data_IF_838180034217
#
_entry.id   IF_838180034217
#
_cell.length_a   1.000
_cell.length_b   1.000
_cell.length_c   1.000
_cell.angle_alpha   90.00
_cell.angle_beta   90.00
_cell.angle_gamma   90.00
#
_symmetry.space_group_name_H-M   'P 1'
#
loop_
_entity.id
_entity.type
_entity.pdbx_description
1 polymer ?
#
# COMPACT_ATOMS: atom_id res chain seq x y z
N UNK A 1 5.67 29.97 15.75
CA UNK A 1 6.15 29.21 15.86
C UNK A 1 6.88 28.68 14.43
N UNK A 2 8.47 29.44 14.60
CA UNK A 2 8.98 29.41 12.96
C UNK A 2 9.01 27.97 12.50
N UNK A 3 8.35 27.83 10.93
CA UNK A 3 8.35 26.60 10.25
C UNK A 3 9.98 26.92 9.89
N UNK A 4 10.79 25.40 10.37
CA UNK A 4 11.71 25.30 9.57
C UNK A 4 11.91 24.74 8.81
N UNK A 5 11.98 25.30 7.92
CA UNK A 5 11.86 24.89 6.11
C UNK A 5 13.35 24.02 5.91
N UNK A 6 14.74 24.26 6.35
CA UNK A 6 15.78 22.98 5.81
C UNK A 6 15.88 22.00 6.65
N UNK A 7 15.08 21.90 7.89
CA UNK A 7 14.86 20.90 8.46
C UNK A 7 13.99 20.05 7.83
N UNK A 8 13.35 20.33 7.52
CA UNK A 8 11.68 19.61 6.64
C UNK A 8 12.52 19.21 5.66
N UNK A 9 13.29 19.58 4.20
CA UNK A 9 13.70 19.41 3.48
C UNK A 9 15.02 18.48 3.75
N UNK A 10 15.65 18.26 4.81
CA UNK A 10 16.87 17.52 5.35
C UNK A 10 15.89 15.95 5.36
N UNK A 11 14.99 16.29 6.17
CA UNK A 11 14.09 15.15 6.58
C UNK A 11 13.19 14.40 5.42
N UNK A 12 12.81 15.18 4.26
CA UNK A 12 12.17 14.45 2.90
C UNK A 12 13.58 13.90 2.37
N UNK A 13 14.71 14.58 2.07
CA UNK A 13 15.32 13.60 1.50
C UNK A 13 16.15 12.67 2.04
N UNK A 14 15.85 12.43 3.26
CA UNK A 14 16.29 11.17 4.36
C UNK A 14 15.64 10.38 3.95
N UNK A 15 14.43 10.11 3.70
CA UNK A 15 13.31 8.87 3.08
C UNK A 15 13.41 8.98 1.89
N UNK A 16 14.43 8.74 1.07
CA UNK A 16 14.37 9.04 -0.56
C UNK A 16 14.25 7.68 -0.72
N UNK A 17 14.52 6.54 0.03
CA UNK A 17 14.44 5.09 -1.14
C UNK A 17 12.90 4.59 -0.57
N UNK A 18 12.64 4.02 -2.02
CA UNK A 18 11.26 3.01 -2.11
C UNK A 18 11.57 1.76 -2.18
N UNK A 19 10.81 1.00 -2.15
CA UNK A 19 10.71 -0.66 -2.99
C UNK A 19 9.80 -0.25 -3.72
N UNK A 20 10.33 -1.17 -4.46
CA UNK A 20 9.65 -1.67 -5.74
C UNK A 20 9.78 -3.39 -5.69
N UNK A 21 8.31 -3.87 -5.85
CA UNK A 21 8.49 -5.43 -6.27
C UNK A 21 8.03 -5.55 -7.56
N UNK A 22 8.71 -6.66 -8.03
CA UNK A 22 8.46 -7.91 -9.32
C UNK A 22 7.77 -8.80 -8.88
N UNK A 23 5.99 -8.53 -9.28
CA UNK A 23 5.22 -9.38 -9.22
C UNK A 23 4.48 -10.01 -10.05
N UNK A 24 4.18 -11.30 -10.41
CA UNK A 24 2.97 -11.62 -10.31
C UNK A 24 1.72 -12.35 -10.04
N UNK A 25 0.50 -12.79 -10.44
CA UNK A 25 -0.63 -12.61 -10.03
C UNK A 25 -1.70 -14.07 -10.86
N UNK A 26 -2.23 -14.11 -10.00
CA UNK A 26 -3.49 -15.53 -10.22
C UNK A 26 -4.54 -14.79 -9.43
N UNK A 27 -5.31 -14.69 -10.66
CA UNK A 27 -6.76 -14.06 -10.06
C UNK A 27 -7.81 -15.29 -10.15
N UNK A 28 -8.52 -15.66 -9.24
CA UNK A 28 -9.46 -16.76 -9.77
C UNK A 28 -10.49 -16.59 -8.81
N UNK A 29 -11.74 -17.23 -9.33
CA UNK A 29 -13.37 -16.98 -8.38
C UNK A 29 -13.66 -18.61 -7.93
N UNK A 30 -14.37 -18.57 -7.43
CA UNK A 30 -15.47 -19.80 -6.49
C UNK A 30 -16.65 -19.55 -6.60
N UNK A 31 -17.33 -20.79 -7.08
CA UNK A 31 -18.56 -20.84 -6.99
C UNK A 31 -19.42 -20.90 -5.54
N UNK A 32 -18.44 -21.65 -4.87
CA UNK A 32 -18.68 -21.52 -3.09
C UNK A 32 -17.77 -21.44 -2.37
N UNK A 33 -17.79 -20.83 -1.46
CA UNK A 33 -16.54 -20.84 -0.22
C UNK A 33 -16.23 -21.95 0.51
N UNK A 34 -17.11 -22.86 0.75
CA UNK A 34 -16.44 -24.18 0.87
C UNK A 34 -15.74 -24.60 -0.41
N UNK A 35 -15.11 -24.17 -1.70
CA UNK A 35 -14.18 -25.12 -2.73
C UNK A 35 -13.14 -24.02 -2.47
N UNK A 36 -13.06 -22.99 -1.61
CA UNK A 36 -11.73 -22.31 -1.64
C UNK A 36 -10.58 -23.04 -1.56
N UNK A 37 -10.16 -23.82 -0.74
CA UNK A 37 -9.50 -24.41 0.14
C UNK A 37 -9.02 -25.79 -1.01
N UNK A 38 -10.20 -26.30 -2.01
CA UNK A 38 -10.15 -27.31 -3.42
C UNK A 38 -8.89 -26.90 -4.38
N UNK A 39 -10.09 -25.03 -4.39
CA UNK A 39 -9.31 -25.14 -5.96
C UNK A 39 -7.86 -24.16 -5.37
N UNK A 40 -7.77 -23.79 -4.09
CA UNK A 40 -6.21 -23.23 -4.07
C UNK A 40 -4.91 -24.45 -3.74
N UNK A 41 -5.69 -25.48 -3.59
CA UNK A 41 -4.90 -26.95 -3.27
C UNK A 41 -4.47 -26.97 -4.89
N UNK A 42 -5.42 -27.03 -5.93
CA UNK A 42 -5.25 -27.55 -7.19
C UNK A 42 -4.17 -26.88 -7.91
N UNK A 43 -4.37 -25.49 -7.51
CA UNK A 43 -3.36 -24.38 -8.14
C UNK A 43 -2.12 -24.62 -7.66
N UNK A 44 -1.89 -24.59 -6.12
CA UNK A 44 -0.76 -24.46 -5.20
C UNK A 44 0.26 -25.75 -5.80
N UNK A 45 -0.46 -26.99 -6.28
CA UNK A 45 0.02 -28.37 -7.16
C UNK A 45 0.80 -28.02 -8.14
N UNK A 46 0.05 -27.29 -9.03
CA UNK A 46 0.33 -26.91 -9.78
C UNK A 46 1.80 -25.66 -10.11
N UNK A 47 1.85 -24.97 -9.34
CA UNK A 47 2.67 -24.01 -9.21
C UNK A 47 4.21 -24.77 -8.49
N UNK A 48 3.68 -25.83 -7.78
CA UNK A 48 4.84 -26.84 -7.58
C UNK A 48 5.59 -27.66 -8.52
N UNK A 49 4.28 -28.15 -9.35
CA UNK A 49 5.04 -29.22 -10.25
C UNK A 49 5.27 -28.63 -11.23
N UNK A 50 5.06 -27.26 -11.81
CA UNK A 50 5.34 -26.98 -12.78
C UNK A 50 6.36 -25.23 -12.80
N UNK A 51 5.29 -24.61 -12.53
CA UNK A 51 5.73 -23.10 -12.17
C UNK A 51 4.83 -22.14 -11.80
N UNK A 52 4.40 -21.20 -11.41
CA UNK A 52 3.70 -20.24 -11.15
C UNK A 52 2.82 -19.40 -12.10
N UNK A 53 3.88 -19.30 -13.25
CA UNK A 53 3.43 -18.91 -15.03
C UNK A 53 2.47 -19.93 -15.63
N UNK A 54 2.65 -20.63 -15.37
CA UNK A 54 1.78 -22.13 -15.77
C UNK A 54 0.70 -22.21 -15.29
N UNK A 55 0.58 -22.09 -13.48
CA UNK A 55 -0.67 -21.79 -13.17
C UNK A 55 -1.37 -20.88 -13.42
N UNK A 56 -1.17 -19.58 -13.78
CA UNK A 56 -1.64 -18.18 -14.26
C UNK A 56 -2.21 -18.79 -15.47
N UNK A 57 -1.31 -19.60 -16.35
CA UNK A 57 -1.79 -19.56 -17.66
C UNK A 57 -3.21 -20.30 -17.82
N UNK A 58 -3.34 -21.53 -16.45
CA UNK A 58 -4.37 -22.69 -16.58
C UNK A 58 -5.59 -21.98 -16.00
N UNK A 59 -5.24 -20.86 -14.67
CA UNK A 59 -6.30 -20.58 -13.76
C UNK A 59 -6.79 -19.53 -13.54
N UNK A 60 -5.97 -18.77 -14.05
CA UNK A 60 -5.86 -17.02 -13.47
C UNK A 60 -7.58 -16.48 -14.89
N UNK A 61 -8.28 -15.79 -14.30
CA UNK A 61 -9.38 -15.25 -15.16
C UNK A 61 -8.87 -13.89 -15.36
N UNK A 62 -7.66 -13.31 -14.97
CA UNK A 62 -7.26 -11.99 -15.17
C UNK A 62 -6.56 -12.03 -16.55
N UNK A 63 -6.55 -10.37 -16.85
CA UNK A 63 -6.29 -10.52 -18.42
C UNK A 63 -4.70 -10.74 -18.44
N UNK A 64 -3.69 -10.38 -17.94
CA UNK A 64 -2.41 -10.81 -17.53
C UNK A 64 -2.34 -12.33 -17.68
N UNK A 65 -3.30 -13.22 -17.49
CA UNK A 65 -3.47 -14.75 -17.49
C UNK A 65 -2.46 -15.28 -18.73
N UNK A 66 -2.48 -14.19 -19.84
CA UNK A 66 -1.63 -14.63 -21.39
C UNK A 66 -0.86 -14.61 -21.40
N UNK A 67 0.35 -13.75 -20.36
CA UNK A 67 1.41 -13.70 -20.11
C UNK A 67 2.25 -14.23 -18.80
N UNK A 68 1.58 -15.18 -17.99
CA UNK A 68 1.63 -15.81 -16.90
C UNK A 68 1.37 -15.14 -15.91
N UNK A 69 0.12 -14.13 -15.51
CA UNK A 69 0.11 -13.17 -14.72
C UNK A 69 1.27 -12.52 -14.51
N UNK A 70 1.94 -11.86 -15.19
CA UNK A 70 3.00 -10.78 -15.21
C UNK A 70 2.48 -9.72 -14.97
N UNK A 71 2.61 -9.05 -14.14
CA UNK A 71 2.85 -7.64 -13.43
C UNK A 71 3.60 -6.53 -13.51
N UNK A 72 4.71 -7.37 -13.79
CA UNK A 72 6.29 -6.24 -13.77
C UNK A 72 6.03 -5.62 -12.49
N UNK A 73 7.24 -4.88 -12.49
CA UNK A 73 7.33 -3.84 -11.40
C UNK A 73 6.34 -2.94 -11.00
N UNK A 74 6.70 -3.21 -9.41
CA UNK A 74 4.94 -2.60 -8.83
C UNK A 74 5.51 -1.75 -7.71
N UNK A 75 5.56 -0.07 -7.62
CA UNK A 75 6.29 0.52 -6.83
C UNK A 75 5.42 0.46 -5.56
N UNK A 76 6.12 0.49 -4.35
CA UNK A 76 5.39 -0.44 -2.65
C UNK A 76 4.17 0.35 -2.38
N UNK A 77 4.58 2.15 -2.31
CA UNK A 77 3.16 2.99 -2.36
C UNK A 77 2.15 2.79 -3.62
N UNK A 78 2.25 1.97 -4.32
CA UNK A 78 0.88 1.67 -5.24
C UNK A 78 0.13 0.78 -4.99
N UNK A 79 1.02 -0.16 -4.22
CA UNK A 79 0.13 -1.36 -3.62
C UNK A 79 -0.86 -0.77 -2.81
N UNK A 80 -2.07 -1.87 -2.66
CA UNK A 80 -3.20 -1.39 -1.98
C UNK A 80 -2.57 -1.98 -0.55
N UNK A 81 -2.79 -1.38 0.64
CA UNK A 81 -2.38 -1.79 1.99
C UNK A 81 -2.89 -3.17 2.65
N UNK A 82 -4.20 -3.84 2.23
CA UNK A 82 -4.52 -5.14 2.65
C UNK A 82 -3.53 -6.01 2.23
N UNK A 83 -3.04 -5.88 0.26
CA UNK A 83 -2.07 -6.56 -0.32
C UNK A 83 -0.57 -6.81 -0.14
N UNK A 84 -0.18 -5.12 -0.16
CA UNK A 84 0.98 -5.41 0.37
C UNK A 84 1.07 -5.73 1.91
N UNK A 85 0.57 -5.85 3.33
CA UNK A 85 0.68 -6.36 4.29
C UNK A 85 0.70 -8.12 4.17
N UNK A 86 -0.22 -8.78 2.77
CA UNK A 86 0.17 -10.29 2.95
C UNK A 86 1.46 -10.45 2.07
N UNK A 87 1.99 -9.75 0.76
CA UNK A 87 2.90 -9.74 0.14
C UNK A 87 4.34 -9.88 1.21
N UNK A 88 4.32 -8.81 2.04
CA UNK A 88 5.31 -8.92 3.39
C UNK A 88 5.30 -9.72 4.12
N UNK A 89 4.65 -10.64 4.33
CA UNK A 89 4.62 -11.98 5.04
C UNK A 89 5.49 -13.26 4.15
N UNK A 90 5.63 -13.23 3.21
CA UNK A 90 6.06 -14.16 2.04
C UNK A 90 7.23 -13.46 1.87
N UNK A 91 7.80 -15.09 1.15
CA UNK A 91 9.27 -14.25 0.79
C UNK A 91 9.64 -14.36 -1.21
N UNK A 92 10.85 -14.08 -1.36
CA UNK A 92 10.84 -13.86 -2.84
C UNK A 92 10.59 -15.55 -3.72
N UNK A 93 9.63 -15.97 -4.56
CA UNK A 93 9.44 -16.87 -5.42
C UNK A 93 8.50 -18.40 -4.18
N UNK A 94 8.10 -17.12 -3.05
CA UNK A 94 7.05 -18.22 -2.23
C UNK A 94 5.67 -16.55 -2.75
N UNK A 95 4.75 -17.62 -3.27
CA UNK A 95 3.33 -17.62 -3.51
C UNK A 95 2.67 -17.05 -2.12
N UNK A 96 1.92 -15.77 -2.03
CA UNK A 96 1.17 -15.76 -1.14
C UNK A 96 -0.13 -17.02 -0.93
N UNK A 97 -1.12 -16.79 0.44
CA UNK A 97 -2.18 -17.32 0.66
C UNK A 97 -3.01 -16.65 -0.08
N UNK A 98 -4.13 -17.17 -0.61
CA UNK A 98 -5.19 -16.45 -1.34
C UNK A 98 -5.73 -15.09 -0.43
N UNK A 99 -5.84 -13.98 -1.31
CA UNK A 99 -6.27 -12.51 -0.78
C UNK A 99 -7.34 -12.12 -1.36
N UNK A 100 -8.74 -11.90 -0.47
CA UNK A 100 -10.04 -11.73 -0.80
C UNK A 100 -10.02 -10.15 -1.59
N UNK A 101 -10.48 -10.39 -2.94
CA UNK A 101 -10.47 -9.07 -3.60
C UNK A 101 -11.94 -8.78 -4.56
N UNK A 102 -12.01 -7.55 -4.48
CA UNK A 102 -13.95 -7.45 -5.46
C UNK A 102 -13.24 -8.61 -6.70
N UNK A 103 -14.38 -9.20 -7.12
CA UNK A 103 -13.91 -9.97 -8.44
C UNK A 103 -13.88 -11.30 -7.85
N UNK A 104 -13.13 -11.49 -6.61
CA UNK A 104 -12.31 -13.04 -6.35
C UNK A 104 -11.28 -13.09 -5.37
N UNK A 105 -10.47 -13.86 -5.67
CA UNK A 105 -9.07 -14.30 -4.72
C UNK A 105 -7.81 -13.83 -5.29
N UNK A 106 -7.09 -13.70 -5.03
CA UNK A 106 -5.76 -13.29 -6.10
C UNK A 106 -4.74 -13.87 -4.93
N UNK A 107 -4.32 -14.91 -5.74
CA UNK A 107 -2.75 -14.94 -4.82
C UNK A 107 -1.60 -14.57 -5.57
N UNK A 108 -0.81 -13.96 -5.53
CA UNK A 108 0.54 -12.73 -5.38
C UNK A 108 1.78 -13.88 -5.55
N UNK A 109 2.90 -13.91 -6.28
CA UNK A 109 4.41 -14.24 -6.27
C UNK A 109 5.34 -12.87 -6.34
N UNK A 110 6.16 -12.67 -5.11
CA UNK A 110 7.34 -12.00 -5.42
C UNK A 110 8.35 -12.47 -6.28
N UNK A 111 8.77 -12.30 -7.63
CA UNK A 111 9.64 -12.58 -8.64
C UNK A 111 10.72 -12.01 -8.22
N UNK A 112 11.07 -10.99 -7.76
CA UNK A 112 12.27 -9.92 -7.16
C UNK A 112 11.81 -9.13 -6.68
N UNK A 113 12.76 -8.24 -6.08
CA UNK A 113 12.40 -7.16 -5.34
C UNK A 113 13.71 -5.69 -5.36
N UNK A 114 13.69 -5.28 -5.67
CA UNK A 114 14.86 -3.47 -5.48
C UNK A 114 14.71 -2.49 -4.96
N UNK A 115 15.48 -2.22 -3.73
CA UNK A 115 15.10 -0.28 -3.75
C UNK A 115 15.72 0.38 -4.65
N UNK A 116 14.88 1.74 -5.35
CA UNK A 116 14.73 2.67 -5.86
C UNK A 116 15.02 3.94 -4.99
N UNK A 117 15.35 5.00 -5.80
CA UNK A 117 15.31 6.46 -5.31
C UNK A 117 13.77 6.70 -5.48
N UNK A 118 13.16 7.83 -4.76
CA UNK A 118 11.91 8.23 -4.87
C UNK A 118 11.94 9.59 -5.85
N UNK A 119 11.25 9.29 -6.39
CA UNK A 119 11.60 10.71 -7.54
C UNK A 119 10.78 12.09 -6.52
N UNK A 120 11.07 12.36 -5.45
CA UNK A 120 10.74 13.68 -4.82
C UNK A 120 10.14 14.69 -5.51
N UNK A 121 9.00 15.15 -6.10
CA UNK A 121 9.01 17.01 -6.48
C UNK A 121 8.95 17.57 -4.79
N UNK A 122 10.70 18.02 -4.50
CA UNK A 122 10.26 18.55 -2.82
C UNK A 122 9.80 19.88 -2.56
N UNK A 123 9.42 20.52 -4.05
CA UNK A 123 8.49 21.62 -4.12
C UNK A 123 7.03 21.49 -3.63
N UNK A 124 6.61 20.41 -4.21
CA UNK A 124 5.23 20.01 -3.73
C UNK A 124 5.49 19.11 -1.96
N UNK A 125 6.20 18.25 -1.94
CA UNK A 125 6.29 17.76 -1.15
C UNK A 125 6.53 18.95 0.29
N UNK A 126 7.31 20.14 -0.34
CA UNK A 126 7.60 21.29 1.13
C UNK A 126 6.16 21.58 1.23
N UNK A 127 5.50 22.17 0.06
CA UNK A 127 4.24 23.03 0.06
C UNK A 127 3.07 22.04 1.12
N UNK A 128 3.19 20.48 0.92
CA UNK A 128 1.83 19.91 1.54
C UNK A 128 2.56 19.94 3.11
N UNK A 129 3.90 19.66 3.52
CA UNK A 129 3.97 19.60 5.22
C UNK A 129 3.76 21.13 5.64
N UNK A 130 3.92 22.61 4.46
CA UNK A 130 4.11 23.56 5.42
C UNK A 130 2.50 23.76 5.40
N UNK A 131 2.09 23.37 4.30
CA UNK A 131 0.34 23.46 4.22
C UNK A 131 -0.03 22.85 5.73
N UNK A 132 -0.08 21.55 6.10
CA UNK A 132 -0.21 20.86 7.00
C UNK A 132 0.00 21.71 8.33
N UNK A 133 0.99 21.81 8.56
CA UNK A 133 1.85 22.75 9.73
C UNK A 133 1.44 24.19 10.04
N UNK A 134 0.83 24.77 9.01
CA UNK A 134 0.25 25.72 9.03
C UNK A 134 -1.08 26.08 9.62
N UNK A 135 -1.95 24.58 9.21
CA UNK A 135 -2.89 24.28 9.46
C UNK A 135 -2.99 24.10 10.88
N UNK A 136 -2.03 23.22 11.52
CA UNK A 136 -2.35 22.98 12.88
C UNK A 136 -2.05 23.62 13.83
N UNK A 137 -1.07 24.52 13.47
CA UNK A 137 -1.04 25.92 14.15
C UNK A 137 -2.17 26.53 14.24
N UNK A 138 -2.65 27.14 13.00
CA UNK A 138 -4.28 27.78 13.39
C UNK A 138 -5.01 26.90 14.20
N UNK A 139 -5.03 25.75 13.96
CA UNK A 139 -6.34 25.29 14.94
C UNK A 139 -6.10 25.26 16.11
N UNK A 140 -4.33 25.02 16.75
CA UNK A 140 -4.16 25.10 18.02
C UNK A 140 -4.92 26.70 18.25
N UNK A 141 -4.33 27.62 17.53
CA UNK A 141 -4.68 29.15 17.80
C UNK A 141 -5.84 29.26 18.46
N UNK A 142 -6.86 28.88 17.29
CA UNK A 142 -8.36 28.59 17.29
C UNK A 142 -8.53 27.92 18.55
N UNK A 143 -8.23 27.16 18.81
CA UNK A 143 -8.84 26.24 20.15
C UNK A 143 -8.68 26.93 21.39
N UNK A 144 -7.54 27.82 21.65
CA UNK A 144 -6.77 28.66 22.94
C UNK A 144 -7.57 29.63 22.99
N UNK A 145 -7.71 30.31 21.75
CA UNK A 145 -8.83 31.51 21.67
C UNK A 145 -9.89 31.13 22.44
N UNK A 146 -11.00 30.39 21.70
CA UNK A 146 -11.98 29.86 22.11
C UNK A 146 -12.06 29.65 23.49
N UNK A 147 -10.90 29.03 24.36
CA UNK A 147 -11.09 28.61 25.49
C UNK A 147 -10.75 29.95 26.57
N UNK A 148 -10.37 31.03 26.11
CA UNK A 148 -10.10 31.87 26.51
C UNK A 148 -11.25 32.67 26.51
N UNK A 149 -12.08 32.77 25.95
CA UNK A 149 -13.54 33.26 25.27
C UNK A 149 -14.50 32.18 26.60
N UNK A 150 -14.48 31.34 26.55
CA UNK A 150 -15.53 30.63 27.24
C UNK A 150 -15.36 30.86 28.52
N UNK A 151 -13.97 30.91 28.66
CA UNK A 151 -13.76 31.18 30.05
C UNK A 151 -14.15 32.58 30.97
N UNK A 152 -13.91 33.44 29.82
CA UNK A 152 -14.80 34.97 30.26
C UNK A 152 -15.68 35.03 30.59
N UNK A 153 -16.80 34.39 29.67
CA UNK A 153 -18.11 34.56 29.46
C UNK A 153 -18.91 33.51 31.05
N UNK A 154 -18.00 32.29 31.15
CA UNK A 154 -18.39 32.15 32.82
C UNK A 154 -18.39 32.97 34.06
N UNK A 155 -17.85 34.34 34.19
CA UNK A 155 -17.68 34.92 34.96
C UNK A 155 -18.78 35.98 34.83
N UNK A 156 -19.53 36.39 34.16
CA UNK A 156 -20.48 37.09 33.52
C UNK A 156 -21.91 36.14 34.38
N UNK A 157 -22.47 35.28 34.55
CA UNK A 157 -23.36 34.31 35.11
C UNK A 157 -23.33 34.16 36.39
N UNK A 158 -22.49 34.60 37.08
CA UNK A 158 -22.83 34.99 38.79
C UNK A 158 -23.28 36.42 39.33
#
# INVERSE_FOLDING_TARGET
VKIDIDEIKKNLIKDDKQKEYNLSEILFDIENEENLNEKFQIISKEINKNSFKSAALIYSISETSVSGGDLGWVKENSINKKILKEILKVQINQPTDPIRIPGGFLILNINDQREIKKEIDLDKELEKVVKIKTNDQLNQFSNIFFNKIKKNITIYEN
#
